data_IF_565195973373
#
_entry.id   IF_565195973373
#
_cell.length_a   1.000
_cell.length_b   1.000
_cell.length_c   1.000
_cell.angle_alpha   90.00
_cell.angle_beta   90.00
_cell.angle_gamma   90.00
#
_symmetry.space_group_name_H-M   'P 1'
#
loop_
_entity.id
_entity.type
_entity.pdbx_description
1 polymer ?
#
# COMPACT_ATOMS: atom_id res chain seq x y z
N UNK A 1 0.31 -11.28 -4.27
CA UNK A 1 0.34 -11.09 -2.92
C UNK A 1 2.03 -11.81 -2.52
N UNK A 2 2.81 -11.77 -1.77
CA UNK A 2 3.99 -12.19 -0.85
C UNK A 2 3.54 -13.49 -0.26
N UNK A 3 4.07 -14.64 -0.19
CA UNK A 3 3.81 -15.39 0.79
C UNK A 3 4.56 -15.69 1.76
N UNK A 4 4.75 -16.77 2.94
CA UNK A 4 5.72 -17.12 3.96
C UNK A 4 6.72 -17.76 3.08
N UNK A 5 8.08 -17.33 3.27
CA UNK A 5 9.61 -17.17 2.52
C UNK A 5 9.39 -16.60 0.96
N UNK A 6 8.86 -15.79 0.45
CA UNK A 6 9.18 -15.18 -0.73
C UNK A 6 10.72 -13.80 -0.19
N UNK A 7 10.89 -14.09 -1.17
CA UNK A 7 12.18 -12.40 -0.92
C UNK A 7 12.79 -12.98 0.37
N UNK A 8 13.53 -14.31 0.88
CA UNK A 8 14.09 -14.40 2.26
C UNK A 8 15.03 -13.12 2.36
N UNK A 9 15.51 -12.75 1.84
CA UNK A 9 17.29 -11.19 1.88
C UNK A 9 16.59 -10.29 1.30
N UNK A 10 15.53 -9.66 1.20
CA UNK A 10 14.97 -8.06 1.02
C UNK A 10 15.06 -7.18 2.03
N UNK A 11 15.99 -6.65 1.73
CA UNK A 11 16.09 -5.22 2.53
C UNK A 11 14.87 -4.05 2.37
N UNK A 12 14.76 -3.44 1.12
CA UNK A 12 14.30 -2.33 0.56
C UNK A 12 13.43 -2.89 -0.11
N UNK A 13 11.95 -2.56 -0.30
CA UNK A 13 10.97 -2.99 -1.12
C UNK A 13 10.49 -1.99 -1.65
N UNK A 14 9.87 -1.39 -2.84
CA UNK A 14 9.56 -0.11 -3.20
C UNK A 14 8.34 -0.56 -3.77
N UNK A 15 6.82 -0.35 -3.79
CA UNK A 15 5.93 -0.31 -4.07
C UNK A 15 5.34 0.72 -4.99
N UNK A 16 4.76 1.04 -5.73
CA UNK A 16 3.78 2.04 -6.36
C UNK A 16 2.40 1.39 -6.93
N UNK A 17 1.08 2.40 -6.37
CA UNK A 17 0.12 1.79 -6.48
C UNK A 17 -0.67 2.66 -7.40
N UNK A 18 -1.90 2.33 -7.95
CA UNK A 18 -2.83 3.23 -8.73
C UNK A 18 -4.42 2.79 -7.90
N UNK A 19 -4.85 3.40 -6.42
CA UNK A 19 -6.13 2.88 -5.96
C UNK A 19 -7.49 2.64 -7.14
N UNK A 20 -7.29 3.94 -8.27
CA UNK A 20 -8.28 3.71 -9.18
C UNK A 20 -8.43 2.69 -9.92
N UNK A 21 -7.41 1.52 -10.05
CA UNK A 21 -7.03 0.53 -10.89
C UNK A 21 -7.66 -0.66 -10.18
N UNK A 22 -7.31 -0.58 -8.61
CA UNK A 22 -7.70 -1.44 -7.78
C UNK A 22 -9.18 -1.89 -7.60
N UNK A 23 -10.24 -0.51 -7.56
CA UNK A 23 -11.74 -0.33 -6.80
C UNK A 23 -12.37 -0.85 -8.69
N UNK A 24 -11.35 -1.29 -9.61
CA UNK A 24 -12.24 -1.26 -10.89
C UNK A 24 -11.85 -3.25 -11.33
N UNK A 25 -10.92 -3.30 -10.58
CA UNK A 25 -11.09 -5.34 -10.37
C UNK A 25 -11.01 -6.28 -9.46
N UNK A 26 -11.33 -5.08 -8.38
CA UNK A 26 -11.45 -6.06 -7.03
C UNK A 26 -13.08 -4.98 -6.73
N UNK A 27 -14.64 -5.73 -6.45
CA UNK A 27 -15.66 -5.35 -6.08
C UNK A 27 -15.30 -5.34 -4.75
N UNK A 28 -13.93 -5.13 -4.35
CA UNK A 28 -13.83 -6.03 -2.60
C UNK A 28 -13.59 -4.55 -2.28
N UNK A 29 -14.21 -3.49 -1.42
CA UNK A 29 -12.99 -2.18 -1.00
C UNK A 29 -11.82 -2.66 0.30
N UNK A 30 -11.38 -3.51 -0.05
CA UNK A 30 -10.32 -3.74 1.00
C UNK A 30 -9.03 -4.78 0.46
N UNK A 31 -8.67 -4.49 -1.24
CA UNK A 31 -7.89 -5.26 -1.70
C UNK A 31 -6.44 -4.74 -1.16
N UNK A 32 -5.68 -4.45 0.05
CA UNK A 32 -4.82 -3.43 -0.03
C UNK A 32 -4.30 -4.51 1.21
N UNK A 33 -5.10 -5.31 2.14
CA UNK A 33 -4.64 -5.84 3.39
C UNK A 33 -4.04 -7.38 3.42
N UNK A 34 -4.18 -7.62 1.98
CA UNK A 34 -3.40 -8.89 2.07
C UNK A 34 -2.24 -9.22 0.69
N UNK A 35 -1.21 -8.16 0.62
CA UNK A 35 -0.23 -7.63 -0.20
C UNK A 35 1.13 -8.53 0.15
N UNK A 36 0.92 -9.01 1.74
CA UNK A 36 1.83 -10.52 2.34
C UNK A 36 2.72 -9.21 2.81
N UNK A 37 3.10 -8.08 2.77
CA UNK A 37 4.39 -7.45 3.21
C UNK A 37 4.55 -8.22 4.89
N UNK A 38 4.35 -8.66 5.80
CA UNK A 38 4.21 -9.23 7.21
C UNK A 38 4.82 -10.52 6.71
N UNK A 39 5.04 -11.43 5.68
CA UNK A 39 6.22 -12.38 5.18
C UNK A 39 7.45 -12.52 4.66
N UNK A 40 8.02 -10.63 4.42
CA UNK A 40 9.03 -10.61 4.31
C UNK A 40 9.80 -10.51 5.49
N UNK A 41 10.45 -11.18 5.69
CA UNK A 41 11.35 -11.63 7.13
C UNK A 41 12.47 -10.93 7.27
N UNK A 42 13.32 -10.28 6.23
CA UNK A 42 14.44 -9.44 6.31
C UNK A 42 13.77 -7.93 6.15
N UNK A 43 12.83 -7.37 5.85
CA UNK A 43 12.42 -6.08 5.00
C UNK A 43 12.72 -5.42 6.46
N UNK A 44 13.67 -4.05 5.91
CA UNK A 44 13.77 -3.15 6.96
C UNK A 44 13.75 -1.94 6.34
N UNK A 45 13.31 -1.64 5.06
CA UNK A 45 12.42 -0.40 4.64
C UNK A 45 11.51 -0.66 3.95
N UNK A 46 10.20 0.19 3.95
CA UNK A 46 9.06 0.09 2.92
C UNK A 46 8.68 1.47 2.00
N UNK A 47 8.73 1.41 1.01
CA UNK A 47 8.76 2.89 0.28
C UNK A 47 7.32 2.69 -0.55
N UNK A 48 6.56 3.22 -0.63
CA UNK A 48 4.80 3.63 -0.88
C UNK A 48 4.71 4.72 -1.82
N UNK A 49 4.83 4.01 -3.10
CA UNK A 49 3.71 5.84 -3.78
C UNK A 49 2.77 5.54 -4.36
N UNK A 50 2.05 6.38 -4.04
CA UNK A 50 0.78 6.35 -4.26
C UNK A 50 0.18 7.41 -4.98
N UNK A 51 -0.41 6.83 -6.01
CA UNK A 51 -1.00 7.94 -7.61
C UNK A 51 -2.41 7.85 -7.29
N UNK A 52 -2.44 9.44 -6.94
CA UNK A 52 -3.98 9.63 -6.36
C UNK A 52 -5.11 10.22 -7.50
N UNK A 53 -4.65 10.39 -8.72
CA UNK A 53 -5.11 10.49 -9.86
C UNK A 53 -6.80 9.92 -9.91
N UNK A 54 -7.66 10.98 -10.28
CA UNK A 54 -8.90 10.05 -10.84
C UNK A 54 -9.10 9.22 -8.96
N UNK A 55 -9.10 9.36 -8.03
CA UNK A 55 -9.48 8.48 -7.01
C UNK A 55 -9.83 9.49 -5.53
N UNK A 56 -10.98 8.72 -4.66
CA UNK A 56 -11.49 9.55 -3.82
C UNK A 56 -10.70 9.70 -2.67
N UNK A 57 -10.52 10.33 -1.63
CA UNK A 57 -9.83 10.87 -0.42
C UNK A 57 -9.62 9.48 0.47
N UNK A 58 -11.23 8.91 0.51
CA UNK A 58 -11.25 8.10 1.54
C UNK A 58 -10.54 6.93 1.08
N UNK A 59 -10.40 6.56 -0.26
CA UNK A 59 -9.34 5.14 -0.78
C UNK A 59 -8.09 5.03 -0.11
N UNK A 60 -7.74 6.14 -0.70
CA UNK A 60 -5.90 6.78 -0.52
C UNK A 60 -5.66 6.66 0.99
N UNK A 61 -6.76 6.96 1.92
CA UNK A 61 -6.58 7.08 3.27
C UNK A 61 -6.62 5.44 3.38
N UNK A 62 -7.66 4.34 2.80
CA UNK A 62 -7.91 3.03 3.42
C UNK A 62 -6.46 2.20 3.05
N UNK A 63 -5.75 2.79 1.97
CA UNK A 63 -4.58 2.11 1.10
C UNK A 63 -3.88 2.76 2.45
N UNK A 64 -2.90 3.91 2.53
CA UNK A 64 -2.39 4.14 3.96
C UNK A 64 -2.38 3.28 5.13
N UNK A 65 -3.72 3.45 5.82
CA UNK A 65 -3.74 2.27 7.08
C UNK A 65 -3.62 1.19 6.54
N UNK A 66 -3.69 0.29 5.51
CA UNK A 66 -3.43 -1.24 4.95
C UNK A 66 -1.85 -0.95 5.18
N UNK A 67 -1.24 -0.42 4.01
CA UNK A 67 0.40 -0.61 4.57
C UNK A 67 1.28 0.02 6.44
N UNK A 68 0.26 0.64 6.32
CA UNK A 68 0.56 0.79 7.46
C UNK A 68 0.44 -0.20 8.46
N UNK A 69 -1.08 -0.96 8.74
CA UNK A 69 -1.31 -2.06 9.60
C UNK A 69 0.16 -3.11 9.35
N UNK A 70 0.15 -3.36 7.51
CA UNK A 70 1.20 -4.49 7.90
C UNK A 70 2.54 -4.26 7.88
N UNK A 71 3.29 -2.96 7.75
CA UNK A 71 4.00 -2.54 8.34
C UNK A 71 4.85 -3.51 10.11
N UNK A 72 3.40 -2.13 10.90
CA UNK A 72 3.29 -3.25 12.02
C UNK A 72 3.31 -4.11 12.58
N UNK A 73 2.72 -5.54 11.52
CA UNK A 73 2.46 -6.87 11.89
C UNK A 73 3.63 -7.31 10.89
N UNK A 74 4.43 -6.82 10.87
CA UNK A 74 5.89 -6.98 10.00
C UNK A 74 6.54 -7.33 11.17
N UNK A 75 7.32 -8.80 10.97
CA UNK A 75 8.47 -8.94 12.60
C UNK A 75 9.45 -8.27 12.74
N UNK A 76 9.76 -7.64 11.58
CA UNK A 76 10.76 -6.60 11.54
C UNK A 76 10.46 -5.36 11.91
N UNK A 77 9.03 -4.99 11.93
CA UNK A 77 8.46 -3.44 11.54
C UNK A 77 9.67 -2.33 10.95
N UNK A 78 9.31 -2.73 9.63
CA UNK A 78 10.30 -1.55 8.94
C UNK A 78 10.03 -0.08 8.69
N UNK A 79 11.00 0.34 8.56
CA UNK A 79 10.72 2.02 7.79
C UNK A 79 9.68 1.78 6.90
N UNK A 80 8.67 2.66 7.60
CA UNK A 80 7.57 2.70 6.38
C UNK A 80 8.02 4.59 5.91
N UNK A 81 7.54 4.76 4.54
CA UNK A 81 7.59 5.82 4.16
C UNK A 81 6.87 5.56 2.71
N UNK A 82 5.96 6.82 2.75
CA UNK A 82 4.80 6.94 1.70
C UNK A 82 4.64 8.21 1.25
N UNK A 83 4.32 8.22 -0.03
CA UNK A 83 4.48 9.35 -0.63
C UNK A 83 3.27 9.40 -1.50
N UNK A 84 2.23 10.73 -1.77
CA UNK A 84 1.06 10.84 -2.31
C UNK A 84 1.41 11.69 -3.56
N UNK A 85 1.56 10.77 -5.13
CA UNK A 85 1.59 11.88 -6.00
C UNK A 85 0.11 12.04 -6.69
N UNK A 86 0.24 13.08 -7.71
CA UNK A 86 -0.89 13.78 -8.21
C UNK A 86 -1.97 13.81 -7.41
N UNK A 87 -1.96 14.33 -6.27
CA UNK A 87 -2.89 14.32 -5.18
C UNK A 87 -4.21 15.58 -6.05
N UNK A 88 -3.65 16.84 -6.66
CA UNK A 88 -4.10 17.42 -7.05
C UNK A 88 -5.17 17.02 -8.58
N UNK A 89 -4.99 16.08 -8.84
CA UNK A 89 -6.00 15.16 -9.35
C UNK A 89 -6.99 14.36 -9.14
N UNK A 90 -7.20 14.57 -7.31
CA UNK A 90 -7.94 13.37 -6.86
C UNK A 90 -9.68 14.16 -7.23
N UNK A 91 -10.35 12.89 -7.03
CA UNK A 91 -11.89 13.00 -7.19
C UNK A 91 -12.24 13.74 -6.04
N UNK A 92 -12.77 15.03 -5.90
CA UNK A 92 -13.64 15.45 -5.36
C UNK A 92 -14.30 15.07 -4.36
N UNK A 93 -14.36 14.98 -3.90
CA UNK A 93 -15.75 14.68 -2.93
C UNK A 93 -17.19 15.48 -3.34
N UNK A 94 -18.01 14.70 -4.01
CA UNK A 94 -19.48 15.59 -4.15
C UNK A 94 -19.96 15.91 -2.62
N UNK A 95 -19.97 17.28 -2.54
CA UNK A 95 -20.63 18.13 -1.48
C UNK A 95 -22.13 17.41 -1.63
#
# INVERSE_FOLDING_TARGET
MFEAGAMPNVRRLYVKIWPKDINSASGCRGGFDDIGIQHLSSLAELCVSIYCQGTRAADVEAVEVAFKSMAEANPNRPKLEMRRYQAEEMLKDDE
#
